data_IF_816196272297
#
_entry.id   IF_816196272297
#
_cell.length_a   1.000
_cell.length_b   1.000
_cell.length_c   1.000
_cell.angle_alpha   90.00
_cell.angle_beta   90.00
_cell.angle_gamma   90.00
#
_symmetry.space_group_name_H-M   'P 1'
#
loop_
_entity.id
_entity.type
_entity.pdbx_description
1 polymer ?
#
# COMPACT_ATOMS: atom_id res chain seq x y z
N UNK A 1 13.45 5.70 14.62
CA UNK A 1 12.27 5.70 13.93
C UNK A 1 12.24 4.95 12.64
N UNK A 2 11.18 4.18 12.30
CA UNK A 2 11.05 3.50 11.14
C UNK A 2 10.49 4.18 9.54
N UNK A 3 11.43 4.53 8.68
CA UNK A 3 10.63 4.93 7.72
C UNK A 3 10.76 4.37 6.43
N UNK A 4 10.04 5.01 5.21
CA UNK A 4 10.03 4.53 4.12
C UNK A 4 10.89 3.47 3.28
N UNK A 5 12.12 3.61 3.29
CA UNK A 5 13.24 3.20 2.93
C UNK A 5 13.50 2.02 3.95
N UNK A 6 13.47 1.69 5.12
CA UNK A 6 13.56 0.95 5.57
C UNK A 6 12.52 -0.16 5.74
N UNK A 7 11.05 0.47 5.47
CA UNK A 7 9.72 -0.61 5.12
C UNK A 7 10.00 -1.16 3.78
N UNK A 8 10.28 -0.28 2.84
CA UNK A 8 10.88 -1.22 1.39
C UNK A 8 11.93 -2.14 1.32
N UNK A 9 12.79 -1.84 2.18
CA UNK A 9 13.91 -3.17 2.29
C UNK A 9 13.42 -4.35 3.07
N UNK A 10 12.69 -4.00 4.07
CA UNK A 10 12.00 -5.23 5.26
C UNK A 10 10.81 -6.14 4.02
N UNK A 11 10.41 -5.54 3.05
CA UNK A 11 10.06 -6.10 2.21
C UNK A 11 10.53 -6.70 1.24
N UNK A 12 11.80 -6.24 0.56
CA UNK A 12 12.31 -6.66 -0.25
C UNK A 12 12.58 -7.82 0.54
N UNK A 13 13.41 -8.05 1.58
CA UNK A 13 14.62 -8.86 2.13
C UNK A 13 13.28 -10.13 2.38
N UNK A 14 12.03 -9.81 3.10
CA UNK A 14 10.70 -10.75 2.83
C UNK A 14 10.48 -11.67 1.51
N UNK A 15 10.57 -10.95 0.60
CA UNK A 15 10.10 -11.24 -0.54
C UNK A 15 11.18 -12.19 -1.17
N UNK A 16 12.53 -11.36 -0.77
CA UNK A 16 13.66 -12.21 -1.25
C UNK A 16 13.70 -13.88 -0.49
N UNK A 17 13.81 -14.18 0.23
CA UNK A 17 13.60 -14.98 1.85
C UNK A 17 12.61 -16.08 1.41
N UNK A 18 10.84 -15.62 0.30
CA UNK A 18 10.16 -16.79 0.40
C UNK A 18 10.67 -17.19 -1.14
N UNK A 19 10.96 -16.38 -2.08
CA UNK A 19 10.94 -16.28 -3.71
C UNK A 19 10.12 -15.54 -4.37
N UNK A 20 9.30 -14.27 -3.46
CA UNK A 20 8.41 -13.89 -4.38
C UNK A 20 8.89 -12.81 -4.87
N UNK A 21 10.04 -12.46 -5.12
CA UNK A 21 10.86 -11.42 -5.76
C UNK A 21 10.41 -11.58 -7.21
N UNK A 22 9.81 -12.78 -7.09
CA UNK A 22 10.13 -13.54 -8.65
C UNK A 22 8.62 -13.26 -9.73
N UNK A 23 7.54 -12.34 -8.53
CA UNK A 23 6.37 -12.32 -8.59
C UNK A 23 6.20 -11.40 -10.06
N UNK A 24 5.12 -11.75 -11.15
CA UNK A 24 4.60 -10.65 -12.31
C UNK A 24 4.53 -9.33 -11.87
N UNK A 25 4.95 -8.07 -12.18
CA UNK A 25 4.40 -6.91 -12.12
C UNK A 25 2.70 -6.95 -11.96
N UNK A 26 2.24 -7.74 -13.52
CA UNK A 26 0.65 -7.70 -13.36
C UNK A 26 0.21 -8.50 -12.59
N UNK A 27 0.40 -9.02 -11.99
CA UNK A 27 0.25 -10.46 -10.74
C UNK A 27 0.25 -9.09 -9.38
N UNK A 28 1.08 -8.41 -9.27
CA UNK A 28 0.83 -7.64 -7.71
C UNK A 28 -0.25 -6.84 -8.30
N UNK A 29 -0.31 -6.32 -9.33
CA UNK A 29 -1.46 -5.12 -9.78
C UNK A 29 -2.79 -5.87 -9.52
N UNK A 30 -2.83 -7.19 -10.14
CA UNK A 30 -3.89 -8.32 -9.46
C UNK A 30 -4.20 -8.09 -7.97
N UNK A 31 -3.52 -8.27 -7.41
CA UNK A 31 -3.20 -8.04 -5.78
C UNK A 31 -3.80 -7.22 -5.31
N UNK A 32 -3.20 -6.03 -5.65
CA UNK A 32 -3.28 -4.77 -5.38
C UNK A 32 -4.91 -4.50 -5.39
N UNK A 33 -5.61 -4.68 -6.43
CA UNK A 33 -7.05 -4.77 -7.04
C UNK A 33 -7.87 -5.31 -5.98
N UNK A 34 -7.70 -6.68 -5.40
CA UNK A 34 -8.29 -7.17 -4.47
C UNK A 34 -8.24 -7.27 -3.36
N UNK A 35 -7.14 -6.24 -2.94
CA UNK A 35 -6.79 -5.34 -1.54
C UNK A 35 -7.85 -4.30 -1.39
N UNK A 36 -7.83 -3.54 -2.58
CA UNK A 36 -8.81 -2.81 -2.70
C UNK A 36 -10.29 -3.01 -2.81
N UNK A 37 -10.47 -3.75 -3.11
CA UNK A 37 -11.98 -4.52 -3.02
C UNK A 37 -11.94 -5.25 -1.64
N UNK A 38 -11.21 -5.29 -1.27
CA UNK A 38 -11.68 -5.89 0.58
C UNK A 38 -11.57 -4.43 0.99
N UNK A 39 -10.95 -3.21 1.33
CA UNK A 39 -10.68 -2.26 1.88
C UNK A 39 -11.99 -1.52 1.69
N UNK A 40 -13.12 -1.84 0.13
CA UNK A 40 -14.12 -1.36 -0.64
C UNK A 40 -15.34 -1.97 0.51
N UNK A 41 -15.02 -3.51 0.76
CA UNK A 41 -15.28 -4.02 1.12
C UNK A 41 -16.20 -3.64 3.00
N UNK A 42 -14.97 -3.20 3.10
CA UNK A 42 -15.57 -3.23 4.46
C UNK A 42 -15.66 -1.97 5.05
N UNK A 43 -15.66 -0.60 4.21
CA UNK A 43 -16.27 0.60 4.26
C UNK A 43 -17.58 0.60 4.13
N UNK A 44 -18.08 -0.45 3.30
CA UNK A 44 -19.58 -0.56 3.09
C UNK A 44 -20.01 -1.28 4.31
N UNK A 45 -19.61 -1.94 4.66
CA UNK A 45 -20.11 -2.85 5.76
C UNK A 45 -20.32 -1.53 7.31
N UNK A 46 -19.08 -0.71 7.19
CA UNK A 46 -19.39 0.41 8.37
C UNK A 46 -20.28 1.46 7.34
N UNK A 47 -20.76 1.39 6.34
CA UNK A 47 -22.05 2.95 5.98
C UNK A 47 -23.18 1.75 5.81
N UNK A 48 -23.41 0.63 6.17
CA UNK A 48 -24.82 -0.14 6.82
C UNK A 48 -24.91 -0.89 5.25
N UNK A 49 -24.10 -1.03 3.85
CA UNK A 49 -24.15 -1.35 2.97
C UNK A 49 -24.46 -3.12 3.12
N UNK A 50 -23.88 -3.64 3.97
CA UNK A 50 -23.52 -5.10 4.27
C UNK A 50 -24.14 -4.94 5.43
N UNK A 51 -24.54 -6.37 5.30
CA UNK A 51 -25.30 -7.18 6.70
C UNK A 51 -24.06 -7.40 7.88
N UNK A 52 -23.02 -7.86 7.68
CA UNK A 52 -22.00 -8.10 8.52
C UNK A 52 -21.07 -6.76 8.65
N UNK A 53 -20.57 -6.99 10.51
CA UNK A 53 -20.53 -6.18 11.23
C UNK A 53 -19.21 -5.37 11.01
N UNK A 54 -18.47 -4.07 10.59
CA UNK A 54 -17.58 -3.67 10.35
C UNK A 54 -16.38 -4.07 11.51
N UNK A 55 -15.20 -3.86 11.09
CA UNK A 55 -14.20 -4.90 12.65
C UNK A 55 -13.10 -3.80 11.85
N UNK A 56 -12.34 -2.69 12.77
CA UNK A 56 -11.58 -2.15 12.42
C UNK A 56 -10.44 -2.45 12.11
N UNK A 57 -9.86 -3.86 12.63
CA UNK A 57 -8.85 -4.69 12.96
C UNK A 57 -8.82 -5.64 11.28
N UNK A 58 -10.07 -5.43 10.77
CA UNK A 58 -10.08 -6.02 9.21
C UNK A 58 -9.49 -5.24 8.27
N UNK A 59 -10.32 -3.86 8.25
CA UNK A 59 -9.57 -2.88 7.59
C UNK A 59 -8.34 -2.27 7.89
N UNK A 60 -7.72 -2.43 8.65
CA UNK A 60 -5.90 -2.16 9.08
C UNK A 60 -5.36 -3.44 8.45
N UNK A 61 -5.48 -4.43 8.72
CA UNK A 61 -5.30 -5.57 7.71
C UNK A 61 -5.21 -5.30 6.37
N UNK A 62 -6.25 -5.04 5.47
CA UNK A 62 -6.05 -4.73 3.91
C UNK A 62 -5.60 -3.99 4.00
N UNK A 63 -5.61 -2.33 4.63
CA UNK A 63 -4.80 -1.85 4.16
C UNK A 63 -3.10 -1.78 4.17
N UNK A 64 -2.60 -2.64 5.09
CA UNK A 64 -1.19 -2.77 5.23
C UNK A 64 -0.88 -3.84 3.70
N UNK A 65 -1.82 -5.08 3.52
CA UNK A 65 -1.46 -5.76 2.46
C UNK A 65 -1.48 -4.48 1.25
N UNK A 66 -2.39 -3.82 0.89
CA UNK A 66 -2.09 -2.77 0.06
C UNK A 66 -1.26 -2.18 -0.19
N UNK A 67 -0.51 -1.71 0.93
CA UNK A 67 0.93 -0.67 1.23
C UNK A 67 2.19 -2.36 1.20
N UNK A 68 2.36 -3.37 1.68
CA UNK A 68 3.09 -4.01 1.17
C UNK A 68 3.09 -4.39 -0.22
N UNK A 69 2.24 -4.42 -0.91
CA UNK A 69 2.09 -4.70 -2.59
C UNK A 69 2.77 -3.62 -3.54
N UNK A 70 1.97 -2.13 -2.64
CA UNK A 70 3.06 -0.68 -3.02
C UNK A 70 4.43 -1.03 -2.86
N UNK A 71 4.52 -1.39 -2.08
CA UNK A 71 6.34 -0.96 -1.47
C UNK A 71 6.86 -2.09 -2.80
N UNK A 72 6.49 -3.48 -2.39
CA UNK A 72 6.83 -4.43 -3.56
C UNK A 72 6.73 -4.29 -4.96
N UNK A 73 6.01 -3.36 -5.45
CA UNK A 73 5.77 -2.81 -6.56
C UNK A 73 6.67 -1.90 -7.25
N UNK A 74 7.11 -0.87 -6.06
CA UNK A 74 7.96 0.00 -5.65
C UNK A 74 9.53 -0.67 -6.39
N UNK A 75 9.75 -1.33 -5.41
CA UNK A 75 11.40 -2.47 -5.40
C UNK A 75 11.04 -3.02 -6.90
N UNK A 76 10.24 -3.55 -7.21
CA UNK A 76 10.76 -4.04 -9.16
C UNK A 76 10.65 -2.84 -10.12
N UNK A 77 10.67 -1.55 -9.40
CA UNK A 77 10.53 -0.55 -10.50
C UNK A 77 12.05 0.09 -10.29
N UNK A 78 12.37 0.04 -8.68
CA UNK A 78 13.88 0.82 -8.63
C UNK A 78 13.44 1.77 -7.74
N UNK A 79 12.49 2.47 -7.59
CA UNK A 79 11.92 3.27 -7.23
C UNK A 79 11.87 4.16 -5.78
N UNK A 80 12.43 4.96 -5.47
CA UNK A 80 12.74 5.40 -3.94
C UNK A 80 11.56 5.81 -2.99
N UNK A 81 10.53 5.27 -2.68
CA UNK A 81 9.59 5.94 -1.80
C UNK A 81 9.34 6.70 -1.00
N UNK A 82 10.48 6.73 -0.40
CA UNK A 82 10.90 8.12 0.75
C UNK A 82 10.99 9.11 -0.20
N UNK A 83 12.00 9.65 -1.00
CA UNK A 83 12.37 10.29 -2.17
C UNK A 83 11.05 11.05 -2.52
N UNK A 84 10.07 10.19 -3.22
CA UNK A 84 8.86 10.63 -4.03
C UNK A 84 7.85 11.07 -2.65
N UNK A 85 7.99 10.36 -1.56
CA UNK A 85 7.16 10.47 -0.64
C UNK A 85 7.05 12.36 0.08
N UNK A 86 8.12 12.83 -0.02
CA UNK A 86 8.65 14.47 0.35
C UNK A 86 8.48 15.09 -1.14
N UNK A 87 8.82 14.76 -2.03
CA UNK A 87 9.08 15.08 -3.29
C UNK A 87 7.38 15.83 -3.93
N UNK A 88 6.68 14.30 -2.87
CA UNK A 88 4.91 15.22 -2.97
C UNK A 88 4.73 15.76 -2.31
N UNK A 89 5.35 15.80 -1.02
CA UNK A 89 4.59 16.45 0.19
C UNK A 89 4.70 18.26 -0.56
N UNK A 90 6.13 18.08 -0.54
CA UNK A 90 6.51 19.72 -1.37
C UNK A 90 5.59 20.07 -2.43
N UNK A 91 4.84 19.31 -3.55
CA UNK A 91 4.20 19.92 -4.03
C UNK A 91 2.57 19.75 -3.56
N UNK A 92 2.77 19.38 -2.42
CA UNK A 92 1.25 19.65 -2.07
C UNK A 92 0.95 20.67 -1.59
N UNK A 93 2.16 21.28 -0.48
CA UNK A 93 2.50 22.61 0.28
C UNK A 93 2.09 23.79 -1.12
N UNK A 94 3.10 23.58 -1.88
CA UNK A 94 3.13 24.45 -3.28
C UNK A 94 1.63 24.61 -3.55
N UNK A 95 1.08 23.82 -3.67
CA UNK A 95 -0.53 23.67 -4.59
C UNK A 95 -1.60 24.39 -3.78
N UNK A 96 -1.33 24.09 -1.73
CA UNK A 96 -2.21 24.76 -1.12
C UNK A 96 -1.79 26.31 -0.63
N UNK A 97 -0.77 26.39 -0.77
CA UNK A 97 -0.29 28.21 -0.30
C UNK A 97 -0.54 29.15 -1.72
N UNK A 98 -1.26 28.56 -2.76
CA UNK A 98 -1.65 29.29 -4.01
C UNK A 98 -2.94 29.78 -3.91
N UNK A 99 -3.93 29.06 -2.62
CA UNK A 99 -5.28 29.70 -2.58
C UNK A 99 -4.85 30.29 -1.54
#
# INVERSE_FOLDING_TARGET
MTNLTQLQKEVMDYDKKYGWNKDKESHIVLHMSEELGEISRRILRLEGYKTEKFKRAELAEELVDLLYLTLKLANKFDIDMEKEWYAAFERYEKKSSRK
#
